data_IF_149715882584
#
_entry.id   IF_149715882584
#
_cell.length_a   1.000
_cell.length_b   1.000
_cell.length_c   1.000
_cell.angle_alpha   90.00
_cell.angle_beta   90.00
_cell.angle_gamma   90.00
#
_symmetry.space_group_name_H-M   'P 1'
#
loop_
_entity.id
_entity.type
_entity.pdbx_description
1 polymer ?
#
# COMPACT_ATOMS: atom_id res chain seq x y z
N UNK A 1 -49.85 -22.62 29.64
CA UNK A 1 -49.00 -22.77 28.91
C UNK A 1 -48.92 -22.37 27.57
N UNK A 2 -49.64 -20.60 27.17
CA UNK A 2 -49.47 -20.19 26.06
C UNK A 2 -48.07 -18.72 26.43
N UNK A 3 -47.36 -18.76 27.47
CA UNK A 3 -46.12 -17.78 27.45
C UNK A 3 -44.89 -18.20 27.37
N UNK A 4 -44.74 -19.55 27.51
CA UNK A 4 -43.62 -19.69 27.00
C UNK A 4 -42.55 -19.65 25.73
N UNK A 5 -43.16 -19.73 25.05
CA UNK A 5 -42.93 -19.75 23.79
C UNK A 5 -42.48 -18.66 23.02
N UNK A 6 -42.79 -17.07 23.41
CA UNK A 6 -42.48 -16.21 22.41
C UNK A 6 -40.91 -15.51 23.38
N UNK A 7 -40.41 -16.04 24.59
CA UNK A 7 -39.08 -15.95 24.56
C UNK A 7 -37.66 -16.15 23.81
N UNK A 8 -37.99 -17.42 23.49
CA UNK A 8 -37.24 -18.19 22.14
C UNK A 8 -36.87 -17.52 21.19
N UNK A 9 -37.79 -16.91 20.27
CA UNK A 9 -38.01 -16.14 19.36
C UNK A 9 -37.14 -15.01 19.16
N UNK A 10 -36.85 -14.50 20.43
CA UNK A 10 -36.12 -13.02 20.36
C UNK A 10 -34.69 -12.85 21.08
N UNK A 11 -34.09 -14.22 21.20
CA UNK A 11 -32.28 -14.40 21.38
C UNK A 11 -31.79 -14.77 20.32
N UNK A 12 -32.84 -15.38 18.83
CA UNK A 12 -31.67 -15.34 17.53
C UNK A 12 -31.41 -14.42 16.55
N UNK A 13 -32.15 -13.17 17.04
CA UNK A 13 -31.70 -12.28 16.26
C UNK A 13 -30.72 -11.48 16.34
N UNK A 14 -29.89 -11.28 17.38
CA UNK A 14 -28.59 -10.88 17.52
C UNK A 14 -27.60 -11.08 17.15
N UNK A 15 -27.14 -12.32 16.39
CA UNK A 15 -25.81 -12.67 15.62
C UNK A 15 -25.87 -12.43 14.16
N UNK A 16 -26.35 -11.61 13.71
CA UNK A 16 -26.07 -11.77 11.78
C UNK A 16 -26.02 -10.04 11.44
N UNK A 17 -24.99 -9.13 12.16
CA UNK A 17 -24.13 -7.84 11.22
C UNK A 17 -22.84 -7.63 12.01
N UNK A 18 -21.79 -8.45 11.91
CA UNK A 18 -20.90 -8.47 11.87
C UNK A 18 -20.30 -8.40 10.54
N UNK A 19 -19.71 -6.96 10.35
CA UNK A 19 -18.85 -6.65 8.58
C UNK A 19 -17.77 -7.66 9.01
N UNK A 20 -16.99 -7.63 7.72
CA UNK A 20 -15.61 -8.35 7.68
C UNK A 20 -14.93 -7.80 8.95
N UNK A 21 -14.38 -8.58 9.67
CA UNK A 21 -12.88 -8.01 10.60
C UNK A 21 -11.91 -7.09 9.72
N UNK A 22 -11.06 -6.24 11.42
CA UNK A 22 -10.50 -6.02 10.36
C UNK A 22 -8.88 -6.37 9.79
N UNK A 23 -8.66 -7.82 10.49
CA UNK A 23 -7.73 -8.67 9.64
C UNK A 23 -8.43 -9.23 8.09
N UNK A 24 -9.69 -10.01 8.20
CA UNK A 24 -10.26 -9.88 6.79
C UNK A 24 -10.11 -8.32 5.70
N UNK A 25 -10.28 -7.53 6.37
CA UNK A 25 -10.09 -6.00 5.39
C UNK A 25 -8.68 -6.17 4.96
N UNK A 26 -7.73 -6.33 6.31
CA UNK A 26 -6.41 -5.72 5.92
C UNK A 26 -5.39 -6.93 6.50
N UNK A 27 -5.30 -8.03 4.68
CA UNK A 27 -5.07 -9.41 5.52
C UNK A 27 -3.86 -9.31 5.18
N UNK A 28 -2.56 -10.52 5.81
CA UNK A 28 -0.80 -10.49 4.93
C UNK A 28 -1.38 -11.56 4.08
N UNK A 29 -1.37 -11.16 2.95
CA UNK A 29 -1.50 -12.64 1.86
C UNK A 29 0.26 -11.90 1.16
N UNK A 30 0.53 -12.93 0.58
CA UNK A 30 2.58 -13.32 -0.02
C UNK A 30 3.08 -12.77 1.03
N UNK A 31 2.86 -13.13 2.06
CA UNK A 31 3.83 -13.13 3.70
C UNK A 31 5.77 -13.10 3.07
N UNK A 32 5.36 -13.93 2.77
CA UNK A 32 7.11 -14.52 2.47
C UNK A 32 7.50 -13.76 1.39
N UNK A 33 6.73 -12.94 0.51
CA UNK A 33 7.87 -12.10 -1.01
C UNK A 33 7.52 -10.64 0.10
N UNK A 34 6.77 -10.05 0.55
CA UNK A 34 6.60 -9.07 1.66
C UNK A 34 7.93 -8.65 2.15
N UNK A 35 7.99 -10.23 3.40
CA UNK A 35 8.92 -9.89 4.15
C UNK A 35 10.56 -10.19 3.71
N UNK A 36 10.45 -10.72 2.18
CA UNK A 36 11.58 -10.97 1.81
C UNK A 36 11.89 -9.52 0.77
N UNK A 37 11.07 -8.59 0.65
CA UNK A 37 11.42 -7.48 0.03
C UNK A 37 11.43 -6.47 1.07
N UNK A 38 10.98 -6.27 1.78
CA UNK A 38 11.11 -5.71 3.05
C UNK A 38 12.63 -5.85 3.59
N UNK A 39 13.17 -6.77 3.97
CA UNK A 39 14.13 -7.27 4.31
C UNK A 39 15.58 -6.61 3.13
N UNK A 40 15.39 -6.62 1.74
CA UNK A 40 15.95 -6.90 0.73
C UNK A 40 16.21 -5.03 1.00
N UNK A 41 15.04 -4.71 0.65
CA UNK A 41 15.31 -2.93 0.40
C UNK A 41 15.27 -2.28 1.53
N UNK A 42 14.43 -2.45 2.88
CA UNK A 42 14.72 -1.31 4.00
C UNK A 42 13.93 -0.74 4.35
N UNK A 43 12.38 -1.57 3.05
CA UNK A 43 11.38 -0.63 3.88
C UNK A 43 10.31 -1.06 4.40
N UNK A 44 9.67 -0.67 5.02
CA UNK A 44 8.86 -0.91 6.21
C UNK A 44 7.40 -2.54 6.00
N UNK A 45 7.29 -3.64 5.95
CA UNK A 45 6.18 -3.81 5.84
C UNK A 45 4.74 -3.55 5.96
N UNK A 46 4.23 -2.83 6.89
CA UNK A 46 3.33 -2.21 6.98
C UNK A 46 3.06 -1.56 5.60
N UNK A 47 4.30 -0.48 5.33
CA UNK A 47 4.24 0.00 4.23
C UNK A 47 3.97 -0.26 3.23
N UNK A 48 4.39 -1.85 2.70
CA UNK A 48 4.67 -2.34 1.72
C UNK A 48 3.04 -3.27 1.20
N UNK A 49 2.57 -3.97 2.53
CA UNK A 49 0.95 -3.95 2.67
C UNK A 49 -0.01 -2.95 2.36
N UNK A 50 0.55 -2.02 2.94
CA UNK A 50 -0.53 -0.66 2.75
C UNK A 50 -0.58 -0.44 1.39
N UNK A 51 0.45 0.03 0.27
CA UNK A 51 0.61 0.20 -0.94
C UNK A 51 -0.37 -0.97 -1.91
N UNK A 52 -0.07 -2.06 -1.79
CA UNK A 52 -0.79 -3.29 -2.11
C UNK A 52 -2.01 -2.74 -2.13
N UNK A 53 -2.39 -2.97 -0.74
CA UNK A 53 -4.33 -2.83 -0.42
C UNK A 53 -4.81 -1.52 -0.75
N UNK A 54 -3.96 -0.32 -1.08
CA UNK A 54 -4.69 0.35 -1.78
C UNK A 54 -4.61 0.65 -3.57
N UNK A 55 -3.79 0.07 -3.85
CA UNK A 55 -3.48 0.16 -5.50
C UNK A 55 -4.00 -1.30 -5.91
N UNK A 56 -4.01 -2.17 -5.51
CA UNK A 56 -5.20 -3.91 -6.41
C UNK A 56 -5.82 -4.06 -5.37
N UNK A 57 -6.10 -3.71 -3.53
CA UNK A 57 -6.37 -4.47 -2.87
C UNK A 57 -5.92 -6.12 -3.15
N UNK A 58 -5.14 -6.60 -3.30
CA UNK A 58 -4.23 -7.98 -3.17
C UNK A 58 -4.67 -8.75 -4.44
N UNK A 59 -4.94 -7.68 -5.69
CA UNK A 59 -5.19 -8.49 -6.77
C UNK A 59 -4.28 -8.42 -7.86
N UNK A 60 -3.31 -10.05 -8.22
CA UNK A 60 -2.04 -9.73 -9.00
C UNK A 60 -2.07 -9.50 -10.21
N UNK A 61 -3.50 -9.91 -10.99
CA UNK A 61 -3.98 -9.45 -12.46
C UNK A 61 -4.55 -8.23 -12.50
N UNK A 62 -3.87 -7.35 -11.49
CA UNK A 62 -5.09 -5.82 -11.80
C UNK A 62 -4.59 -4.83 -12.78
N UNK A 63 -5.10 -4.64 -13.89
CA UNK A 63 -4.50 -3.53 -14.57
C UNK A 63 -5.65 -2.25 -14.26
N UNK A 64 -4.78 -0.87 -14.42
CA UNK A 64 -5.42 0.39 -14.63
C UNK A 64 -5.96 0.80 -16.07
N UNK A 65 -6.85 1.72 -15.88
CA UNK A 65 -6.79 2.33 -17.11
C UNK A 65 -5.99 3.05 -17.87
N UNK A 66 -4.96 2.91 -17.21
CA UNK A 66 -3.90 4.18 -18.02
C UNK A 66 -2.78 3.15 -17.95
N UNK A 67 -2.84 1.71 -17.88
CA UNK A 67 -1.94 0.64 -17.73
C UNK A 67 -0.68 0.31 -16.85
N UNK A 68 -0.85 0.96 -15.12
CA UNK A 68 -0.68 0.57 -14.37
C UNK A 68 -1.14 -1.37 -13.92
N UNK A 69 0.11 -2.50 -13.61
CA UNK A 69 -0.04 -3.42 -13.59
C UNK A 69 0.39 -4.43 -12.03
N UNK A 70 -0.38 -5.33 -11.93
CA UNK A 70 0.05 -5.74 -10.11
C UNK A 70 -0.36 -5.45 -8.91
N UNK A 71 0.04 -6.21 -8.11
CA UNK A 71 -0.10 -5.82 -7.03
C UNK A 71 0.04 -4.20 -6.41
N UNK A 72 0.92 -3.92 -7.31
CA UNK A 72 1.40 -2.68 -6.59
C UNK A 72 1.17 -1.64 -8.04
N UNK A 73 0.85 -2.00 -8.78
CA UNK A 73 0.15 -0.98 -9.87
C UNK A 73 1.24 -0.26 -10.57
N UNK A 74 3.04 -0.92 -10.58
CA UNK A 74 3.64 -0.70 -11.48
C UNK A 74 3.02 -0.20 -13.08
N UNK A 75 3.88 1.17 -13.75
CA UNK A 75 3.81 1.03 -15.02
C UNK A 75 4.99 0.37 -15.61
N UNK A 76 4.40 -0.22 -17.03
CA UNK A 76 5.42 -1.40 -17.32
C UNK A 76 7.43 -0.38 -17.78
N UNK A 77 7.28 0.68 -18.43
CA UNK A 77 8.70 1.42 -18.41
C UNK A 77 8.82 1.77 -16.59
N UNK A 78 8.75 1.95 -15.99
CA UNK A 78 8.85 2.09 -14.45
C UNK A 78 9.35 0.72 -14.10
N UNK A 79 8.60 -0.61 -14.55
CA UNK A 79 9.28 -1.77 -14.29
C UNK A 79 10.47 -2.12 -14.45
N UNK A 80 10.31 -2.17 -16.19
CA UNK A 80 11.42 -2.23 -16.84
C UNK A 80 12.95 -1.73 -16.47
N UNK A 81 12.92 -0.17 -16.37
CA UNK A 81 13.72 0.88 -15.45
C UNK A 81 14.26 0.26 -14.01
N UNK A 82 13.40 -0.01 -13.58
CA UNK A 82 13.98 -0.85 -12.20
C UNK A 82 14.63 -2.06 -12.37
N UNK A 83 14.15 -3.04 -12.48
CA UNK A 83 15.09 -4.07 -12.83
C UNK A 83 15.96 -3.86 -13.25
N UNK A 84 16.25 -3.27 -14.51
CA UNK A 84 17.29 -3.08 -15.55
C UNK A 84 18.79 -2.16 -14.64
N UNK A 85 18.28 -1.12 -14.31
CA UNK A 85 18.98 0.02 -14.23
C UNK A 85 18.93 0.39 -12.22
N UNK A 86 18.31 -0.15 -11.26
CA UNK A 86 18.56 -0.30 -10.39
C UNK A 86 18.61 -1.80 -9.35
N UNK A 87 18.03 -2.78 -9.67
CA UNK A 87 18.28 -4.22 -9.79
C UNK A 87 19.12 -5.25 -10.53
N UNK A 88 19.64 -4.33 -11.43
CA UNK A 88 20.46 -5.10 -12.66
C UNK A 88 19.98 -6.41 -12.85
N UNK A 89 19.00 -6.81 -12.98
CA UNK A 89 18.06 -7.75 -13.36
C UNK A 89 17.94 -8.33 -14.91
N UNK A 90 17.73 -8.95 -15.56
CA UNK A 90 16.88 -9.33 -16.70
C UNK A 90 15.23 -8.83 -16.69
N UNK A 91 15.42 -7.60 -17.86
CA UNK A 91 13.37 -7.80 -17.91
C UNK A 91 12.93 -9.05 -18.66
N UNK A 92 11.63 -9.09 -18.22
CA UNK A 92 10.88 -10.35 -18.31
C UNK A 92 9.14 -9.33 -18.35
N UNK A 93 8.42 -9.39 -19.27
CA UNK A 93 7.75 -8.12 -19.37
C UNK A 93 6.39 -9.01 -18.52
N UNK A 94 6.47 -10.58 -18.62
CA UNK A 94 5.27 -11.28 -18.04
C UNK A 94 5.23 -11.08 -16.40
N UNK A 95 6.41 -11.53 -16.39
CA UNK A 95 6.50 -10.80 -14.51
C UNK A 95 6.58 -9.86 -13.95
N UNK A 96 5.74 -8.96 -14.66
CA UNK A 96 5.06 -7.44 -13.87
C UNK A 96 3.90 -8.12 -13.18
N UNK A 97 3.05 -9.29 -13.20
CA UNK A 97 1.64 -10.41 -12.96
C UNK A 97 2.14 -11.22 -11.72
N UNK A 98 3.35 -11.10 -11.76
CA UNK A 98 4.16 -12.29 -10.76
C UNK A 98 3.90 -11.50 -9.51
N UNK A 99 3.67 -12.22 -8.33
CA UNK A 99 3.41 -11.63 -7.21
C UNK A 99 5.06 -11.34 -6.46
N UNK A 100 5.48 -12.24 -6.68
CA UNK A 100 7.08 -12.00 -6.09
C UNK A 100 7.81 -10.86 -6.89
N UNK A 101 7.69 -10.76 -8.02
CA UNK A 101 8.34 -10.07 -8.84
C UNK A 101 7.78 -8.67 -8.73
N UNK A 102 6.62 -8.40 -8.99
CA UNK A 102 5.61 -7.19 -8.66
C UNK A 102 6.10 -7.08 -7.15
N UNK A 103 5.70 -7.14 -6.48
CA UNK A 103 6.31 -6.86 -4.73
C UNK A 103 7.73 -6.33 -4.86
N UNK A 104 8.55 -6.86 -5.15
CA UNK A 104 10.04 -6.92 -4.80
C UNK A 104 10.12 -5.30 -5.71
N UNK A 105 9.81 -5.55 -6.92
CA UNK A 105 10.42 -4.47 -7.70
C UNK A 105 9.52 -2.83 -7.30
N UNK A 106 8.33 -3.14 -7.07
CA UNK A 106 7.31 -1.86 -5.88
C UNK A 106 8.06 -1.24 -4.88
N UNK A 107 8.57 -2.81 -3.66
CA UNK A 107 9.68 -2.26 -2.78
C UNK A 107 10.71 -1.34 -3.01
N UNK A 108 11.33 -1.93 -4.53
CA UNK A 108 12.57 -1.41 -4.71
C UNK A 108 12.01 0.26 -5.17
N UNK A 109 11.08 0.40 -5.87
CA UNK A 109 10.60 1.78 -6.07
C UNK A 109 10.36 2.97 -5.20
N UNK A 110 9.98 2.04 -4.17
CA UNK A 110 9.19 2.97 -2.66
C UNK A 110 11.13 2.85 -1.84
N UNK A 111 11.87 1.92 -1.98
CA UNK A 111 12.98 2.90 -1.64
C UNK A 111 14.21 3.54 -2.40
N UNK A 112 13.94 3.33 -3.44
CA UNK A 112 14.70 4.97 -4.84
C UNK A 112 13.50 5.78 -4.17
N UNK A 113 12.55 6.08 -4.42
CA UNK A 113 11.47 7.28 -3.55
C UNK A 113 12.33 7.68 -2.55
N UNK A 114 12.45 6.69 -1.09
CA UNK A 114 12.55 7.33 0.02
C UNK A 114 13.88 7.87 0.16
N UNK A 115 14.82 7.42 -0.79
CA UNK A 115 16.18 7.81 -1.13
C UNK A 115 16.70 9.35 -1.53
N UNK A 116 15.66 10.04 -2.34
CA UNK A 116 14.65 11.11 -2.72
C UNK A 116 14.46 12.50 -1.72
N UNK A 117 13.46 11.47 -0.85
CA UNK A 117 12.45 12.47 -0.83
C UNK A 117 12.88 12.21 1.62
N UNK A 118 12.93 11.51 1.54
CA UNK A 118 12.96 11.09 3.39
C UNK A 118 12.31 11.43 3.85
N UNK A 119 10.97 11.44 3.21
CA UNK A 119 9.49 11.38 4.09
C UNK A 119 8.58 10.34 3.57
N UNK A 120 7.96 10.01 4.38
CA UNK A 120 6.77 8.56 3.75
C UNK A 120 5.66 8.99 3.00
N UNK A 121 5.34 10.41 3.59
CA UNK A 121 4.22 11.11 3.03
C UNK A 121 4.55 11.55 1.56
N UNK A 122 6.13 11.89 1.29
CA UNK A 122 6.09 12.84 0.41
C UNK A 122 6.06 11.74 -0.76
N UNK A 123 7.04 10.34 -0.48
CA UNK A 123 7.22 9.37 -0.96
C UNK A 123 5.92 8.56 -1.51
N UNK A 124 4.80 8.45 -0.66
CA UNK A 124 3.52 8.03 -1.38
C UNK A 124 2.73 9.16 -2.15
N UNK A 125 3.13 10.60 -2.26
CA UNK A 125 2.61 11.61 -3.14
C UNK A 125 3.51 11.09 -4.01
N UNK A 126 5.09 10.83 -4.15
CA UNK A 126 5.93 11.04 -5.71
C UNK A 126 5.45 9.49 -6.26
N UNK A 127 5.22 8.17 -5.71
CA UNK A 127 4.92 7.07 -6.41
C UNK A 127 3.68 7.19 -7.17
N UNK A 128 2.56 8.06 -6.89
CA UNK A 128 1.42 8.57 -7.27
C UNK A 128 1.46 9.31 -8.35
N UNK A 129 1.90 11.01 -7.99
CA UNK A 129 1.87 11.69 -9.06
C UNK A 129 3.24 11.80 -9.54
N UNK A 130 4.17 10.84 -9.49
CA UNK A 130 5.78 10.61 -9.91
C UNK A 130 6.53 11.96 -9.31
N UNK A 131 8.01 11.37 -9.67
CA UNK A 131 8.70 12.48 -8.51
C UNK A 131 8.96 13.32 -9.49
N UNK A 132 9.31 13.97 -10.50
CA UNK A 132 9.24 15.25 -10.90
C UNK A 132 8.49 16.34 -10.64
N UNK A 133 6.79 15.91 -10.74
CA UNK A 133 5.96 16.57 -10.28
C UNK A 133 5.98 16.44 -8.42
N UNK A 134 6.31 15.78 -7.50
CA UNK A 134 6.65 16.49 -6.23
C UNK A 134 7.50 17.18 -5.80
N UNK A 135 8.93 17.20 -7.01
CA UNK A 135 9.87 17.83 -6.90
C UNK A 135 9.73 19.36 -7.26
N UNK A 136 8.87 18.85 -8.06
CA UNK A 136 8.16 20.82 -8.59
C UNK A 136 7.29 21.34 -7.03
N UNK A 137 6.34 20.33 -6.49
CA UNK A 137 5.76 21.31 -5.80
C UNK A 137 6.40 21.35 -4.43
N UNK A 138 7.23 20.80 -3.96
CA UNK A 138 8.60 20.89 -2.63
C UNK A 138 9.19 22.28 -3.47
N UNK A 139 9.65 22.68 -4.81
CA UNK A 139 9.99 23.61 -4.67
C UNK A 139 9.41 25.32 -5.06
N UNK A 140 8.16 25.13 -4.59
CA UNK A 140 6.66 25.89 -4.93
C UNK A 140 6.32 26.42 -2.96
N UNK A 141 6.76 27.58 -2.35
CA UNK A 141 6.02 27.94 -1.07
C UNK A 141 4.69 27.64 -0.87
N UNK A 142 4.36 27.74 -2.14
CA UNK A 142 2.57 27.06 -1.73
C UNK A 142 2.56 26.03 -1.27
N UNK A 143 2.83 24.95 -1.89
CA UNK A 143 2.86 23.98 -1.35
C UNK A 143 4.05 23.40 -0.10
N UNK A 144 4.81 23.72 -0.03
CA UNK A 144 6.27 23.04 0.77
C UNK A 144 7.19 24.55 1.79
N UNK A 145 7.15 24.36 2.94
CA UNK A 145 7.73 25.39 3.35
C UNK A 145 9.24 25.60 3.57
N UNK A 146 10.02 24.61 3.49
CA UNK A 146 11.09 23.31 3.94
C UNK A 146 11.70 23.06 2.92
N UNK A 147 11.50 22.74 1.39
CA UNK A 147 11.37 22.08 0.06
C UNK A 147 11.91 20.78 0.70
N UNK A 148 10.81 20.01 1.18
CA UNK A 148 11.49 18.45 2.20
C UNK A 148 10.09 18.55 2.26
N UNK A 149 9.37 18.60 2.56
CA UNK A 149 7.72 18.39 3.37
C UNK A 149 6.80 19.21 3.20
N UNK A 150 5.66 18.29 2.12
CA UNK A 150 4.48 18.63 1.56
C UNK A 150 3.44 19.11 2.94
N UNK A 151 3.07 20.63 2.59
CA UNK A 151 2.18 21.28 3.57
C UNK A 151 0.81 21.09 2.98
N UNK A 152 1.21 20.50 1.44
CA UNK A 152 -0.64 20.81 0.34
C UNK A 152 0.12 19.94 -0.36
N UNK A 153 -1.10 19.08 -0.63
CA UNK A 153 -0.60 18.46 -1.75
C UNK A 153 -2.04 18.74 -3.09
N UNK A 154 -1.60 19.31 -4.49
CA UNK A 154 -2.60 20.03 -4.99
C UNK A 154 -3.93 19.04 -5.98
N UNK A 155 -2.90 18.25 -5.98
CA UNK A 155 -3.73 17.16 -6.76
C UNK A 155 -4.87 16.37 -5.81
N UNK A 156 -6.04 16.27 -6.09
CA UNK A 156 -6.78 15.46 -5.14
C UNK A 156 -7.01 14.17 -5.15
N UNK A 157 -6.91 13.81 -6.28
CA UNK A 157 -6.29 12.25 -6.38
C UNK A 157 -5.36 11.80 -5.59
N UNK A 158 -3.94 12.33 -5.67
CA UNK A 158 -2.55 12.16 -5.27
C UNK A 158 -2.84 11.94 -3.83
N UNK A 159 -3.59 13.37 -3.15
CA UNK A 159 -4.16 13.28 -1.85
C UNK A 159 -5.08 12.62 -1.09
N UNK A 160 -5.80 11.83 -1.78
CA UNK A 160 -6.65 11.22 -1.87
C UNK A 160 -6.42 9.62 -1.38
N UNK A 161 -4.67 9.62 -2.31
CA UNK A 161 -4.07 8.44 -2.21
C UNK A 161 -2.96 8.18 -1.09
N UNK A 162 -2.67 9.25 -1.03
CA UNK A 162 -1.91 9.33 0.44
C UNK A 162 -2.43 9.03 1.65
N UNK A 163 -3.76 10.13 1.72
CA UNK A 163 -4.59 9.75 3.03
C UNK A 163 -5.14 7.95 3.22
N UNK A 164 -5.55 7.65 2.28
CA UNK A 164 -5.76 5.62 2.36
C UNK A 164 -4.30 5.17 2.71
N UNK A 165 -3.56 5.35 2.13
CA UNK A 165 -1.96 4.87 2.54
C UNK A 165 -1.71 5.08 3.59
N UNK A 166 -1.64 6.25 4.33
CA UNK A 166 -1.76 6.44 5.69
C UNK A 166 -2.57 5.88 6.45
N UNK A 167 -4.09 5.69 6.12
CA UNK A 167 -4.79 4.93 6.98
C UNK A 167 -4.77 3.35 7.09
N UNK A 168 -4.57 2.90 5.76
CA UNK A 168 -4.17 1.59 5.84
C UNK A 168 -3.10 1.11 6.53
N UNK A 169 -1.45 1.69 6.36
CA UNK A 169 -0.59 1.80 7.01
C UNK A 169 -0.90 1.34 8.46
N UNK A 170 -2.15 2.61 9.36
CA UNK A 170 -2.21 2.44 10.52
C UNK A 170 -2.82 1.35 10.82
N UNK A 171 -3.58 0.58 10.42
CA UNK A 171 -4.87 -0.92 10.34
C UNK A 171 -3.30 -1.70 10.48
N UNK A 172 -2.45 -1.83 9.73
CA UNK A 172 -1.24 -3.14 9.54
C UNK A 172 -0.51 -2.62 10.70
N UNK A 173 -0.11 -1.63 11.03
CA UNK A 173 1.03 -1.47 12.10
C UNK A 173 -0.17 -1.79 13.60
N UNK A 174 -1.26 -1.05 13.64
CA UNK A 174 -2.20 -1.92 14.62
C UNK A 174 -2.43 -3.31 14.71
N UNK A 175 -2.63 -4.06 13.44
CA UNK A 175 -2.53 -5.53 13.86
C UNK A 175 -1.34 -6.40 13.81
N UNK A 176 -0.88 -5.76 13.54
CA UNK A 176 0.51 -7.10 13.00
C UNK A 176 2.28 -6.46 13.48
N UNK A 177 2.24 -5.24 13.75
CA UNK A 177 3.58 -4.80 14.24
C UNK A 177 3.57 -3.56 15.75
N UNK A 178 2.52 -3.84 16.31
CA UNK A 178 2.91 -3.62 18.13
C UNK A 178 3.41 -4.66 18.38
N UNK A 179 3.78 -3.97 19.93
CA UNK A 179 4.43 -4.83 20.61
C UNK A 179 3.13 -6.15 21.52
N UNK A 180 1.90 -5.41 21.29
CA UNK A 180 0.85 -6.25 21.57
C UNK A 180 0.16 -7.41 20.73
N UNK A 181 0.53 -7.12 19.31
CA UNK A 181 0.23 -7.65 18.61
C UNK A 181 1.11 -9.31 18.22
N UNK A 182 2.45 -9.00 18.93
CA UNK A 182 3.69 -10.30 18.58
C UNK A 182 3.81 -10.97 19.96
N UNK A 183 2.53 -10.80 20.95
CA UNK A 183 2.59 -11.69 22.07
C UNK A 183 1.15 -12.28 21.83
N UNK A 184 0.34 -12.63 21.07
CA UNK A 184 -0.83 -13.45 20.63
C UNK A 184 -0.68 -14.51 19.98
#
# INVERSE_FOLDING_TARGET
>A
MRKLLVILCVTALLLTSCGPSLEERYPRKYESFVTAASLEFGVPEDIIYAVIKCESDFRPDAVSPVGACGLMQLMPVTYEWLLTYKMKEEYIAENIFDPESNIRTGACMLKYLYGIFSNWETVFAAYNAGQGTVGGWLADERYSDDGVTLKEIPYGETKQFVNRIKTARGYYTQLYYTEESKNG
#
